data_IF_955464540802
#
_entry.id   IF_955464540802
#
_cell.length_a   1.000
_cell.length_b   1.000
_cell.length_c   1.000
_cell.angle_alpha   90.00
_cell.angle_beta   90.00
_cell.angle_gamma   90.00
#
_symmetry.space_group_name_H-M   'P 1'
#
loop_
_entity.id
_entity.type
_entity.pdbx_description
1 polymer ?
2 non-polymer ?
3 non-polymer ?
4 water ?
#
# COMPACT_ATOMS: atom_id res chain seq x y z
N UNK A 5 9.80 27.24 -4.16
CA UNK A 5 9.67 27.60 -5.56
C UNK A 5 9.43 26.36 -6.43
N UNK A 6 10.46 26.02 -7.20
CA UNK A 6 10.53 24.76 -7.95
C UNK A 6 11.81 24.08 -7.51
N UNK A 7 11.67 22.99 -6.74
CA UNK A 7 12.83 22.39 -6.09
C UNK A 7 13.58 21.41 -6.97
N UNK A 8 12.95 20.92 -8.03
CA UNK A 8 13.61 20.04 -8.97
C UNK A 8 14.22 20.81 -10.13
N UNK A 9 15.45 20.43 -10.50
CA UNK A 9 16.05 20.89 -11.74
C UNK A 9 15.04 20.67 -12.84
N UNK A 10 14.80 19.39 -13.11
CA UNK A 10 13.97 18.92 -14.19
C UNK A 10 12.84 18.08 -13.60
N UNK A 11 11.78 17.95 -14.38
CA UNK A 11 10.66 17.11 -13.97
C UNK A 11 10.82 15.71 -14.54
N UNK A 12 11.87 15.02 -14.08
CA UNK A 12 12.14 13.65 -14.49
C UNK A 12 12.69 12.86 -13.32
N UNK A 13 12.89 11.56 -13.53
CA UNK A 13 13.50 10.73 -12.50
C UNK A 13 14.88 11.25 -12.13
N UNK A 14 15.67 11.67 -13.12
CA UNK A 14 16.98 12.22 -12.86
C UNK A 14 16.87 13.47 -11.98
N UNK A 15 15.91 14.35 -12.27
CA UNK A 15 15.65 15.46 -11.37
C UNK A 15 15.38 15.01 -9.95
N UNK A 16 14.54 13.98 -9.77
CA UNK A 16 14.20 13.49 -8.44
C UNK A 16 15.41 12.82 -7.76
N UNK A 17 16.23 12.10 -8.52
CA UNK A 17 17.39 11.48 -7.91
C UNK A 17 18.38 12.54 -7.38
N UNK A 18 18.65 13.58 -8.18
CA UNK A 18 19.53 14.66 -7.71
C UNK A 18 18.96 15.35 -6.49
N UNK A 19 17.66 15.61 -6.51
CA UNK A 19 17.02 16.22 -5.35
C UNK A 19 17.14 15.33 -4.12
N UNK A 20 17.04 14.01 -4.30
CA UNK A 20 17.03 13.13 -3.14
C UNK A 20 18.38 13.12 -2.44
N UNK A 21 19.48 13.16 -3.20
CA UNK A 21 20.84 13.17 -2.67
C UNK A 21 21.29 14.55 -2.23
N UNK A 22 20.37 15.49 -2.08
CA UNK A 22 20.68 16.85 -1.71
C UNK A 22 20.23 17.15 -0.29
N UNK A 23 20.90 18.15 0.29
CA UNK A 23 20.51 18.91 1.46
C UNK A 23 19.04 18.81 1.84
N UNK A 24 18.20 19.32 0.96
CA UNK A 24 16.81 19.60 1.29
C UNK A 24 15.98 18.34 1.48
N UNK A 25 16.47 17.17 1.04
CA UNK A 25 15.64 15.95 1.04
C UNK A 25 16.01 15.06 2.22
N UNK A 26 15.35 15.27 3.34
CA UNK A 26 15.57 14.46 4.52
C UNK A 26 14.44 13.50 4.83
N UNK A 27 13.17 13.86 4.57
CA UNK A 27 12.03 13.07 5.00
C UNK A 27 11.17 12.69 3.80
N UNK A 28 10.94 11.39 3.63
CA UNK A 28 10.22 10.87 2.48
C UNK A 28 9.02 10.08 2.98
N UNK A 29 7.85 10.37 2.39
CA UNK A 29 6.63 9.62 2.62
C UNK A 29 6.31 8.83 1.36
N UNK A 30 5.97 7.55 1.53
CA UNK A 30 5.47 6.70 0.46
C UNK A 30 3.97 6.47 0.62
N UNK A 31 3.23 6.73 -0.46
CA UNK A 31 1.83 6.32 -0.60
C UNK A 31 1.79 5.18 -1.61
N UNK A 32 1.39 4.00 -1.16
CA UNK A 32 1.43 2.83 -2.02
C UNK A 32 0.09 2.10 -1.98
N UNK A 33 -0.10 1.27 -2.99
CA UNK A 33 -1.35 0.59 -3.20
C UNK A 33 -1.08 -0.74 -3.89
N UNK A 34 -2.14 -1.34 -4.43
CA UNK A 34 -2.05 -2.72 -4.90
C UNK A 34 -1.08 -2.90 -6.06
N UNK A 35 -0.75 -1.83 -6.78
CA UNK A 35 0.16 -2.01 -7.88
C UNK A 35 1.51 -2.55 -7.46
N UNK A 36 1.97 -2.20 -6.25
CA UNK A 36 3.28 -2.65 -5.80
C UNK A 36 3.26 -4.09 -5.36
N UNK A 37 2.10 -4.74 -5.29
CA UNK A 37 2.09 -6.14 -4.89
C UNK A 37 1.66 -7.09 -6.01
N UNK A 38 1.20 -6.58 -7.16
CA UNK A 38 0.84 -7.47 -8.27
C UNK A 38 2.00 -8.35 -8.70
N UNK A 39 3.21 -7.80 -8.75
CA UNK A 39 4.31 -8.67 -9.16
C UNK A 39 4.71 -9.68 -8.09
N UNK A 40 4.03 -9.71 -6.95
CA UNK A 40 4.19 -10.78 -5.98
C UNK A 40 3.04 -11.77 -6.05
N UNK A 41 2.18 -11.65 -7.06
CA UNK A 41 1.09 -12.57 -7.28
C UNK A 41 -0.24 -12.10 -6.73
N UNK A 42 -0.26 -11.02 -5.94
CA UNK A 42 -1.49 -10.56 -5.30
C UNK A 42 -2.24 -9.66 -6.28
N UNK A 43 -3.35 -10.10 -6.84
CA UNK A 43 -3.94 -9.35 -7.94
C UNK A 43 -4.39 -7.97 -7.52
N UNK A 44 -4.59 -7.18 -8.54
CA UNK A 44 -4.96 -5.80 -8.56
C UNK A 44 -6.41 -5.65 -8.06
N UNK A 45 -6.85 -4.42 -7.83
CA UNK A 45 -8.28 -4.18 -7.64
C UNK A 45 -8.97 -3.76 -8.93
N UNK A 46 -8.49 -2.70 -9.60
CA UNK A 46 -9.19 -2.06 -10.71
C UNK A 46 -8.55 -2.26 -12.08
N UNK A 47 -7.51 -3.09 -12.19
CA UNK A 47 -6.98 -3.40 -13.52
C UNK A 47 -8.03 -4.13 -14.32
N UNK A 48 -8.23 -3.77 -15.59
CA UNK A 48 -9.28 -4.44 -16.38
C UNK A 48 -9.11 -5.94 -16.44
N UNK A 49 -7.89 -6.41 -16.68
CA UNK A 49 -7.72 -7.83 -16.93
C UNK A 49 -7.81 -8.65 -15.64
N UNK A 50 -6.75 -8.62 -14.84
CA UNK A 50 -6.63 -9.45 -13.64
C UNK A 50 -7.19 -8.78 -12.39
N UNK A 51 -7.91 -7.67 -12.53
CA UNK A 51 -8.41 -6.97 -11.37
C UNK A 51 -9.45 -7.77 -10.62
N UNK A 52 -9.57 -7.46 -9.32
CA UNK A 52 -10.49 -8.16 -8.45
C UNK A 52 -11.94 -7.97 -8.88
N UNK A 53 -12.26 -6.80 -9.43
CA UNK A 53 -13.66 -6.47 -9.69
C UNK A 53 -14.22 -7.24 -10.87
N UNK A 54 -13.41 -7.45 -11.91
CA UNK A 54 -13.80 -8.31 -13.02
C UNK A 54 -13.45 -9.76 -12.77
N UNK A 55 -13.45 -10.20 -11.50
CA UNK A 55 -13.31 -11.60 -11.14
C UNK A 55 -14.13 -11.95 -9.90
N UNK A 56 -15.15 -11.16 -9.56
CA UNK A 56 -16.07 -11.47 -8.47
C UNK A 56 -17.35 -12.14 -8.97
N UNK A 57 -17.27 -12.88 -10.07
CA UNK A 57 -18.43 -13.54 -10.67
C UNK A 57 -18.90 -14.69 -9.80
N UNK A 58 -18.08 -15.75 -9.71
CA UNK A 58 -18.46 -16.99 -9.05
C UNK A 58 -18.75 -16.81 -7.55
N UNK A 59 -18.46 -15.65 -6.98
CA UNK A 59 -18.97 -15.32 -5.64
C UNK A 59 -20.32 -14.63 -5.78
N UNK A 60 -21.30 -15.44 -6.17
CA UNK A 60 -22.74 -15.24 -5.97
C UNK A 60 -23.15 -14.00 -5.18
N UNK A 61 -22.58 -12.79 -5.52
CA UNK A 61 -22.86 -11.63 -4.68
C UNK A 61 -24.01 -10.81 -5.25
N UNK A 62 -24.70 -10.02 -4.41
CA UNK A 62 -25.71 -9.10 -4.96
C UNK A 62 -25.12 -8.07 -5.91
N UNK A 63 -23.84 -7.72 -5.73
CA UNK A 63 -23.11 -6.84 -6.64
C UNK A 63 -21.64 -6.98 -6.33
N UNK A 64 -20.75 -6.80 -7.34
CA UNK A 64 -19.30 -7.00 -7.11
C UNK A 64 -18.75 -6.33 -5.87
N UNK A 65 -18.79 -4.99 -5.79
CA UNK A 65 -18.23 -4.31 -4.62
C UNK A 65 -19.26 -4.39 -3.49
N UNK A 66 -19.33 -5.56 -2.86
CA UNK A 66 -20.16 -5.79 -1.69
C UNK A 66 -19.60 -6.84 -0.74
N UNK A 67 -18.48 -7.49 -1.10
CA UNK A 67 -17.87 -8.53 -0.28
C UNK A 67 -16.86 -7.97 0.71
N UNK A 68 -16.51 -6.69 0.61
CA UNK A 68 -15.73 -6.00 1.63
C UNK A 68 -16.58 -5.00 2.40
N UNK A 69 -17.87 -5.31 2.56
CA UNK A 69 -18.80 -4.49 3.33
C UNK A 69 -19.07 -5.12 4.69
N UNK A 70 -18.92 -4.33 5.75
CA UNK A 70 -18.89 -4.90 7.10
C UNK A 70 -20.23 -5.54 7.46
N UNK A 71 -21.34 -4.85 7.19
CA UNK A 71 -22.61 -5.39 7.65
C UNK A 71 -23.03 -6.60 6.81
N UNK A 72 -22.65 -6.63 5.53
CA UNK A 72 -22.81 -7.87 4.77
C UNK A 72 -21.90 -8.96 5.30
N UNK A 73 -20.72 -8.58 5.81
CA UNK A 73 -19.79 -9.58 6.33
C UNK A 73 -20.36 -10.28 7.54
N UNK A 74 -20.86 -9.52 8.52
CA UNK A 74 -21.43 -10.12 9.71
C UNK A 74 -22.73 -10.85 9.38
N UNK A 75 -23.44 -10.43 8.34
CA UNK A 75 -24.61 -11.16 7.87
C UNK A 75 -24.21 -12.50 7.25
N UNK A 76 -23.39 -12.46 6.20
CA UNK A 76 -22.85 -13.67 5.57
C UNK A 76 -21.34 -13.52 5.43
N UNK A 77 -20.58 -14.05 6.39
CA UNK A 77 -19.12 -13.94 6.32
C UNK A 77 -18.47 -14.98 5.42
N UNK A 78 -19.25 -15.86 4.79
CA UNK A 78 -18.69 -16.99 4.05
C UNK A 78 -18.10 -16.61 2.71
N UNK A 79 -18.75 -15.77 1.88
CA UNK A 79 -18.11 -15.40 0.60
C UNK A 79 -16.74 -14.76 0.79
N UNK A 80 -16.63 -13.81 1.71
CA UNK A 80 -15.33 -13.18 1.96
C UNK A 80 -14.28 -14.22 2.32
N UNK A 81 -14.59 -15.11 3.26
CA UNK A 81 -13.60 -16.11 3.65
C UNK A 81 -13.31 -17.07 2.51
N UNK A 82 -14.31 -17.33 1.65
CA UNK A 82 -14.02 -18.08 0.42
C UNK A 82 -13.08 -17.30 -0.49
N UNK A 83 -13.30 -15.99 -0.63
CA UNK A 83 -12.41 -15.15 -1.42
C UNK A 83 -11.00 -15.19 -0.87
N UNK A 84 -10.85 -15.01 0.45
CA UNK A 84 -9.53 -15.10 1.06
C UNK A 84 -8.91 -16.47 0.84
N UNK A 85 -9.75 -17.51 0.76
CA UNK A 85 -9.27 -18.84 0.42
C UNK A 85 -8.57 -18.84 -0.94
N UNK A 86 -9.24 -18.30 -1.97
CA UNK A 86 -8.67 -18.29 -3.32
C UNK A 86 -7.44 -17.39 -3.42
N UNK A 87 -7.45 -16.26 -2.70
CA UNK A 87 -6.40 -15.28 -2.87
C UNK A 87 -5.16 -15.57 -2.05
N UNK A 88 -5.33 -16.24 -0.93
CA UNK A 88 -4.27 -16.38 0.06
C UNK A 88 -3.01 -17.00 -0.57
N UNK A 89 -1.96 -16.20 -0.78
CA UNK A 89 -0.82 -16.68 -1.57
C UNK A 89 0.01 -17.72 -0.82
N UNK A 90 0.66 -18.58 -1.62
CA UNK A 90 1.47 -19.65 -1.07
C UNK A 90 2.60 -19.13 -0.21
N UNK A 91 3.45 -18.28 -0.80
CA UNK A 91 4.53 -17.63 -0.09
C UNK A 91 4.27 -16.14 -0.01
N UNK A 92 4.85 -15.51 1.01
CA UNK A 92 4.75 -14.07 1.20
C UNK A 92 6.11 -13.46 0.86
N UNK A 93 6.31 -13.10 -0.40
CA UNK A 93 7.58 -12.58 -0.88
C UNK A 93 7.44 -11.15 -1.36
N UNK A 94 7.93 -10.17 -0.60
CA UNK A 94 7.77 -8.76 -1.02
C UNK A 94 8.60 -8.47 -2.26
N UNK A 95 8.18 -7.45 -3.00
CA UNK A 95 8.80 -7.17 -4.29
C UNK A 95 9.97 -6.20 -4.17
N UNK A 96 10.70 -6.07 -5.28
CA UNK A 96 11.76 -5.08 -5.41
C UNK A 96 11.31 -3.74 -4.87
N UNK A 97 10.13 -3.31 -5.32
CA UNK A 97 9.55 -2.07 -4.81
C UNK A 97 9.43 -2.08 -3.28
N UNK A 98 8.97 -3.20 -2.68
CA UNK A 98 8.91 -3.22 -1.21
C UNK A 98 10.30 -3.06 -0.63
N UNK A 99 11.29 -3.71 -1.25
CA UNK A 99 12.63 -3.63 -0.69
C UNK A 99 13.23 -2.26 -0.95
N UNK A 100 12.80 -1.58 -2.02
CA UNK A 100 13.21 -0.19 -2.21
C UNK A 100 12.83 0.66 -1.00
N UNK A 101 11.61 0.48 -0.48
CA UNK A 101 11.22 1.24 0.69
C UNK A 101 12.01 0.79 1.92
N UNK A 102 12.44 -0.47 1.96
CA UNK A 102 13.31 -0.89 3.05
C UNK A 102 14.65 -0.15 3.00
N UNK A 103 15.21 0.02 1.79
CA UNK A 103 16.43 0.83 1.64
C UNK A 103 16.22 2.22 2.19
N UNK A 104 15.11 2.87 1.81
CA UNK A 104 14.82 4.20 2.33
C UNK A 104 14.80 4.18 3.84
N UNK A 105 14.17 3.17 4.45
CA UNK A 105 14.17 3.04 5.89
C UNK A 105 15.59 2.93 6.44
N UNK A 106 16.38 2.01 5.89
CA UNK A 106 17.73 1.79 6.38
C UNK A 106 18.62 3.01 6.20
N UNK A 107 18.38 3.83 5.18
CA UNK A 107 19.21 5.01 4.95
C UNK A 107 18.69 6.23 5.68
N UNK A 108 17.74 6.05 6.59
CA UNK A 108 17.26 7.15 7.39
C UNK A 108 16.37 8.13 6.68
N UNK A 109 15.89 7.82 5.47
CA UNK A 109 15.11 8.77 4.70
C UNK A 109 13.61 8.54 4.81
N UNK A 110 13.16 7.34 5.19
CA UNK A 110 11.74 7.07 5.21
C UNK A 110 11.13 7.70 6.46
N UNK A 111 10.21 8.64 6.28
CA UNK A 111 9.45 9.15 7.42
C UNK A 111 8.24 8.28 7.68
N UNK A 112 7.56 7.84 6.63
CA UNK A 112 6.43 6.95 6.82
C UNK A 112 6.04 6.30 5.49
N UNK A 113 5.57 5.08 5.58
CA UNK A 113 4.91 4.40 4.46
C UNK A 113 3.42 4.36 4.76
N UNK A 114 2.63 5.10 3.99
CA UNK A 114 1.18 4.95 4.02
C UNK A 114 0.78 3.92 2.97
N UNK A 115 0.15 2.85 3.40
CA UNK A 115 -0.24 1.80 2.48
C UNK A 115 -1.72 1.51 2.56
N UNK A 116 -2.31 1.21 1.41
CA UNK A 116 -3.67 0.72 1.31
C UNK A 116 -3.75 -0.80 1.28
N UNK A 117 -2.64 -1.49 1.09
CA UNK A 117 -2.62 -2.95 0.96
C UNK A 117 -2.79 -3.66 2.31
N UNK A 118 -3.43 -4.82 2.27
CA UNK A 118 -3.66 -5.61 3.48
C UNK A 118 -2.75 -6.83 3.56
N UNK A 119 -1.80 -6.98 2.65
CA UNK A 119 -1.06 -8.24 2.50
C UNK A 119 0.14 -8.39 3.43
N UNK A 120 0.51 -7.37 4.20
CA UNK A 120 1.60 -7.35 5.16
C UNK A 120 2.98 -7.37 4.53
N UNK A 121 3.09 -7.14 3.22
CA UNK A 121 4.41 -7.28 2.62
C UNK A 121 5.36 -6.17 3.04
N UNK A 122 4.85 -5.01 3.45
CA UNK A 122 5.74 -3.99 4.00
C UNK A 122 6.46 -4.49 5.26
N UNK A 123 5.78 -5.29 6.08
CA UNK A 123 6.40 -5.79 7.29
C UNK A 123 7.45 -6.87 6.99
N UNK A 124 7.12 -7.80 6.13
CA UNK A 124 8.07 -8.86 5.81
C UNK A 124 9.34 -8.28 5.19
N UNK A 125 9.21 -7.25 4.34
CA UNK A 125 10.39 -6.54 3.83
C UNK A 125 11.14 -5.81 4.92
N UNK A 126 10.58 -5.69 6.11
CA UNK A 126 11.28 -5.09 7.20
C UNK A 126 10.90 -3.70 7.55
N UNK A 127 9.75 -3.21 7.12
CA UNK A 127 9.22 -1.98 7.70
C UNK A 127 8.55 -2.35 9.01
N UNK A 128 8.77 -1.54 10.02
CA UNK A 128 8.23 -1.81 11.34
C UNK A 128 7.01 -0.93 11.57
N UNK A 129 6.18 -1.36 12.52
CA UNK A 129 4.89 -0.70 12.75
C UNK A 129 5.06 0.82 12.88
N UNK A 130 6.13 1.28 13.52
CA UNK A 130 6.39 2.71 13.61
C UNK A 130 6.52 3.35 12.23
N UNK A 131 7.01 2.60 11.24
CA UNK A 131 7.16 3.15 9.89
C UNK A 131 5.85 3.18 9.11
N UNK A 132 4.87 2.38 9.49
CA UNK A 132 3.74 2.08 8.63
C UNK A 132 2.46 2.75 9.12
N UNK A 133 1.63 3.16 8.18
CA UNK A 133 0.24 3.47 8.44
C UNK A 133 -0.53 2.53 7.54
N UNK A 134 -1.06 1.45 8.12
CA UNK A 134 -1.85 0.50 7.36
C UNK A 134 -3.26 1.07 7.26
N UNK A 135 -3.45 1.97 6.29
CA UNK A 135 -4.64 2.79 6.18
C UNK A 135 -5.93 1.98 6.00
N UNK A 136 -5.87 0.76 5.47
CA UNK A 136 -7.03 -0.12 5.38
C UNK A 136 -6.84 -1.35 6.25
N UNK A 137 -6.13 -1.20 7.36
CA UNK A 137 -5.92 -2.31 8.26
C UNK A 137 -4.89 -3.30 7.76
N UNK A 138 -5.01 -4.52 8.28
CA UNK A 138 -4.03 -5.55 7.96
C UNK A 138 -4.64 -6.93 8.15
N UNK A 139 -4.13 -7.89 7.40
CA UNK A 139 -4.41 -9.30 7.59
C UNK A 139 -3.51 -9.94 8.64
N UNK A 140 -2.57 -9.18 9.22
CA UNK A 140 -1.55 -9.80 10.06
C UNK A 140 -2.12 -10.21 11.42
N UNK A 141 -3.09 -9.48 11.94
CA UNK A 141 -3.77 -9.93 13.13
C UNK A 141 -5.27 -9.97 12.88
N UNK A 142 -5.98 -10.66 13.77
CA UNK A 142 -7.41 -10.82 13.73
C UNK A 142 -7.96 -10.64 15.13
N UNK A 143 -9.17 -10.11 15.21
CA UNK A 143 -9.82 -9.90 16.48
C UNK A 143 -11.23 -10.46 16.44
N UNK A 144 -11.64 -11.04 17.55
CA UNK A 144 -13.05 -11.34 17.76
C UNK A 144 -13.86 -10.04 17.67
N UNK A 145 -15.01 -10.12 16.99
CA UNK A 145 -15.80 -8.93 16.65
C UNK A 145 -16.72 -8.45 17.77
N UNK A 146 -16.62 -9.04 18.97
CA UNK A 146 -17.52 -8.62 20.04
C UNK A 146 -17.27 -7.21 20.56
N UNK A 147 -16.65 -7.11 21.75
CA UNK A 147 -16.43 -5.86 22.48
C UNK A 147 -16.12 -6.24 23.92
N UNK A 148 -17.04 -6.98 24.54
CA UNK A 148 -16.73 -7.69 25.75
C UNK A 148 -15.48 -8.53 25.57
N UNK A 149 -15.35 -9.13 24.39
CA UNK A 149 -14.21 -9.95 24.03
C UNK A 149 -13.61 -9.38 22.76
N UNK A 150 -12.38 -8.89 22.87
CA UNK A 150 -11.69 -8.49 21.65
C UNK A 150 -10.37 -9.24 21.61
N UNK A 151 -10.46 -10.56 21.70
CA UNK A 151 -9.29 -11.42 21.77
C UNK A 151 -8.56 -11.45 20.43
N UNK A 152 -7.26 -11.11 20.46
CA UNK A 152 -6.44 -10.99 19.26
C UNK A 152 -5.88 -12.35 18.84
N UNK A 153 -6.07 -12.70 17.57
CA UNK A 153 -5.54 -13.94 17.02
C UNK A 153 -4.49 -13.64 15.95
N UNK A 154 -3.43 -14.43 15.88
CA UNK A 154 -2.40 -14.20 14.86
C UNK A 154 -2.86 -14.70 13.50
N UNK A 155 -2.03 -14.43 12.50
CA UNK A 155 -2.35 -14.86 11.15
C UNK A 155 -2.26 -16.36 11.00
N UNK A 156 -1.36 -17.01 11.76
CA UNK A 156 -1.21 -18.46 11.68
C UNK A 156 -2.51 -19.17 12.05
N UNK A 157 -3.21 -18.67 13.05
CA UNK A 157 -4.48 -19.26 13.45
C UNK A 157 -5.57 -18.96 12.44
N UNK A 158 -5.65 -17.70 11.97
CA UNK A 158 -6.62 -17.28 10.97
C UNK A 158 -6.36 -17.91 9.61
N UNK A 159 -5.20 -18.51 9.40
CA UNK A 159 -4.91 -19.19 8.14
C UNK A 159 -5.31 -20.66 8.15
N UNK A 160 -5.24 -21.34 9.31
CA UNK A 160 -5.70 -22.72 9.40
C UNK A 160 -7.15 -22.84 8.93
N UNK A 161 -8.06 -22.18 9.65
CA UNK A 161 -9.34 -21.85 9.07
C UNK A 161 -9.11 -20.88 7.90
N UNK A 162 -10.07 -20.84 6.97
CA UNK A 162 -9.94 -20.27 5.62
C UNK A 162 -9.52 -21.41 4.71
N UNK A 163 -8.42 -22.08 5.07
CA UNK A 163 -7.99 -23.25 4.32
C UNK A 163 -8.55 -24.54 4.88
N UNK A 164 -8.75 -24.63 6.19
CA UNK A 164 -9.61 -25.73 6.62
C UNK A 164 -11.11 -25.40 6.39
N UNK A 165 -11.33 -24.31 5.64
CA UNK A 165 -12.65 -23.87 5.16
C UNK A 165 -13.66 -23.76 6.30
N UNK A 166 -13.16 -23.55 7.52
CA UNK A 166 -13.98 -23.37 8.71
C UNK A 166 -14.06 -21.88 9.01
N UNK A 167 -15.28 -21.38 9.22
CA UNK A 167 -15.46 -19.96 9.52
C UNK A 167 -14.91 -19.65 10.91
N UNK A 168 -13.94 -18.75 11.04
CA UNK A 168 -13.27 -18.57 12.34
C UNK A 168 -14.22 -17.99 13.38
N UNK A 169 -14.35 -18.69 14.50
CA UNK A 169 -15.10 -18.22 15.65
C UNK A 169 -14.17 -18.10 16.86
N UNK A 170 -14.44 -17.09 17.67
CA UNK A 170 -13.66 -16.87 18.88
C UNK A 170 -13.66 -18.11 19.76
N UNK A 171 -12.56 -18.34 20.45
CA UNK A 171 -12.46 -19.51 21.32
C UNK A 171 -13.00 -19.23 22.71
N UNK A 172 -12.90 -17.97 23.17
CA UNK A 172 -13.38 -17.58 24.48
C UNK A 172 -14.90 -17.42 24.50
N UNK A 173 -15.42 -16.47 23.73
CA UNK A 173 -16.83 -16.46 23.39
C UNK A 173 -16.97 -17.16 22.05
N UNK A 174 -18.19 -17.25 21.49
CA UNK A 174 -18.34 -17.99 20.25
C UNK A 174 -18.53 -17.08 19.02
N UNK A 175 -18.08 -15.82 19.13
CA UNK A 175 -18.34 -14.78 18.15
C UNK A 175 -17.43 -14.93 16.92
N UNK A 176 -17.83 -14.26 15.84
CA UNK A 176 -17.02 -14.22 14.63
C UNK A 176 -15.72 -13.49 14.91
N UNK A 177 -14.63 -13.98 14.32
CA UNK A 177 -13.35 -13.28 14.38
C UNK A 177 -12.97 -12.87 12.98
N UNK A 178 -12.57 -11.60 12.84
CA UNK A 178 -12.38 -10.89 11.60
C UNK A 178 -10.93 -10.43 11.48
N UNK A 179 -10.29 -10.64 10.34
CA UNK A 179 -8.96 -10.04 10.13
C UNK A 179 -9.02 -8.54 10.37
N UNK A 180 -7.93 -7.99 10.93
CA UNK A 180 -7.86 -6.58 11.28
C UNK A 180 -7.91 -5.65 10.07
N UNK A 181 -8.50 -6.09 8.97
CA UNK A 181 -8.65 -5.21 7.82
C UNK A 181 -9.86 -4.30 8.03
N UNK A 182 -9.89 -3.20 7.30
CA UNK A 182 -10.94 -2.21 7.41
C UNK A 182 -11.88 -2.46 6.24
N UNK A 183 -13.03 -3.06 6.53
CA UNK A 183 -14.08 -3.27 5.56
C UNK A 183 -14.78 -1.95 5.23
N UNK A 184 -15.42 -1.90 4.06
CA UNK A 184 -16.26 -0.75 3.77
C UNK A 184 -17.41 -0.70 4.75
N UNK A 185 -17.70 0.50 5.25
CA UNK A 185 -18.61 0.68 6.36
C UNK A 185 -17.92 0.84 7.69
N UNK A 186 -16.59 0.72 7.72
CA UNK A 186 -15.81 0.90 8.93
C UNK A 186 -15.00 2.19 8.82
N UNK A 187 -14.58 2.70 9.97
CA UNK A 187 -13.76 3.89 9.99
C UNK A 187 -12.28 3.50 9.95
N UNK A 188 -11.48 4.37 9.35
CA UNK A 188 -10.05 4.13 9.29
C UNK A 188 -9.48 4.22 10.71
N UNK A 189 -8.33 3.59 10.95
CA UNK A 189 -7.76 3.62 12.31
C UNK A 189 -7.40 5.04 12.72
N UNK A 190 -7.48 5.28 14.04
CA UNK A 190 -7.13 6.59 14.57
C UNK A 190 -5.71 6.98 14.21
N UNK A 191 -4.82 5.99 14.13
CA UNK A 191 -3.41 6.25 13.86
C UNK A 191 -3.23 6.99 12.54
N UNK A 192 -4.06 6.64 11.56
CA UNK A 192 -4.05 7.30 10.26
C UNK A 192 -4.22 8.82 10.39
N UNK A 193 -5.19 9.27 11.19
CA UNK A 193 -5.43 10.70 11.29
C UNK A 193 -4.36 11.38 12.11
N UNK A 194 -3.89 10.71 13.14
CA UNK A 194 -2.85 11.26 14.00
C UNK A 194 -1.53 11.45 13.25
N UNK A 195 -1.19 10.48 12.38
CA UNK A 195 0.05 10.60 11.62
C UNK A 195 -0.05 11.63 10.52
N UNK A 196 -1.21 11.70 9.88
CA UNK A 196 -1.41 12.61 8.76
C UNK A 196 -1.25 14.06 9.21
N UNK A 197 -1.80 14.39 10.37
CA UNK A 197 -1.76 15.77 10.85
C UNK A 197 -0.34 16.19 11.17
N UNK A 198 0.54 15.25 11.43
CA UNK A 198 1.91 15.62 11.73
C UNK A 198 2.88 15.32 10.60
N UNK A 199 2.73 14.20 9.87
CA UNK A 199 3.73 13.82 8.88
C UNK A 199 3.82 14.83 7.74
N UNK A 200 2.70 15.38 7.32
CA UNK A 200 2.73 16.19 6.12
C UNK A 200 3.17 17.63 6.36
N UNK A 201 3.43 18.02 7.61
CA UNK A 201 4.15 19.27 7.85
C UNK A 201 5.59 19.16 7.40
N UNK A 202 6.18 17.97 7.53
CA UNK A 202 7.62 17.77 7.48
C UNK A 202 8.15 17.42 6.11
N UNK A 203 7.29 16.88 5.26
CA UNK A 203 7.74 15.97 4.20
C UNK A 203 8.45 16.76 3.10
N UNK A 204 9.56 16.20 2.61
CA UNK A 204 10.37 16.80 1.55
C UNK A 204 10.21 16.12 0.20
N UNK A 205 9.55 14.97 0.16
CA UNK A 205 9.35 14.24 -1.08
C UNK A 205 8.22 13.25 -0.87
N UNK A 206 7.27 13.25 -1.80
CA UNK A 206 6.16 12.31 -1.82
C UNK A 206 6.40 11.31 -2.93
N UNK A 207 6.37 10.03 -2.58
CA UNK A 207 6.57 8.92 -3.52
C UNK A 207 5.28 8.13 -3.56
N UNK A 208 4.61 8.12 -4.71
CA UNK A 208 3.32 7.46 -4.89
C UNK A 208 3.52 6.30 -5.85
N UNK A 209 3.02 5.12 -5.50
CA UNK A 209 3.34 3.93 -6.28
C UNK A 209 2.19 2.94 -6.29
N UNK A 210 1.85 2.46 -7.49
CA UNK A 210 0.91 1.38 -7.63
C UNK A 210 -0.43 1.66 -7.01
N UNK A 211 -0.92 2.89 -7.10
CA UNK A 211 -2.24 3.22 -6.64
C UNK A 211 -2.89 4.14 -7.66
N UNK A 212 -4.20 3.94 -7.86
CA UNK A 212 -4.96 4.75 -8.80
C UNK A 212 -5.47 6.04 -8.17
N UNK A 213 -5.31 6.21 -6.86
CA UNK A 213 -5.66 7.48 -6.22
C UNK A 213 -7.13 7.81 -6.43
N UNK A 214 -7.99 6.81 -6.28
CA UNK A 214 -9.42 7.03 -6.40
C UNK A 214 -10.15 6.94 -5.06
N UNK A 215 -9.82 5.94 -4.23
CA UNK A 215 -10.44 5.85 -2.91
C UNK A 215 -10.00 7.00 -2.02
N UNK A 216 -10.91 7.46 -1.18
CA UNK A 216 -10.70 8.51 -0.20
C UNK A 216 -10.90 7.92 1.19
N UNK A 217 -10.40 8.59 2.24
CA UNK A 217 -9.62 9.84 2.20
C UNK A 217 -8.16 9.64 1.77
N UNK A 218 -7.79 8.42 1.38
CA UNK A 218 -6.38 8.13 1.11
C UNK A 218 -5.86 8.99 -0.03
N UNK A 219 -6.62 9.13 -1.10
CA UNK A 219 -6.19 9.91 -2.26
C UNK A 219 -5.82 11.34 -1.88
N UNK A 220 -6.54 11.93 -0.93
CA UNK A 220 -6.33 13.33 -0.62
C UNK A 220 -5.00 13.59 0.08
N UNK A 221 -4.31 12.55 0.56
CA UNK A 221 -3.04 12.77 1.24
C UNK A 221 -2.04 13.52 0.37
N UNK A 222 -2.10 13.36 -0.96
CA UNK A 222 -1.12 14.05 -1.80
C UNK A 222 -1.27 15.56 -1.74
N UNK A 223 -2.45 16.05 -1.38
CA UNK A 223 -2.64 17.49 -1.21
C UNK A 223 -2.34 17.97 0.20
N UNK A 224 -2.04 17.07 1.13
CA UNK A 224 -1.69 17.51 2.48
C UNK A 224 -0.26 18.02 2.57
N UNK A 225 0.60 17.68 1.61
CA UNK A 225 1.97 18.18 1.60
C UNK A 225 2.03 19.67 1.25
N UNK A 226 3.07 20.37 1.71
CA UNK A 226 3.31 21.72 1.21
C UNK A 226 3.39 21.74 -0.32
N UNK A 227 3.05 22.89 -0.90
CA UNK A 227 3.03 23.04 -2.35
C UNK A 227 4.41 22.95 -2.98
N UNK A 228 5.48 23.01 -2.20
CA UNK A 228 6.80 22.92 -2.77
C UNK A 228 7.41 21.52 -2.68
N UNK A 229 6.72 20.57 -2.03
CA UNK A 229 7.16 19.19 -1.91
C UNK A 229 7.08 18.47 -3.25
N UNK A 230 8.20 18.12 -3.88
CA UNK A 230 8.12 17.31 -5.11
C UNK A 230 7.39 16.00 -4.89
N UNK A 231 6.66 15.56 -5.91
CA UNK A 231 5.82 14.39 -5.82
C UNK A 231 6.04 13.52 -7.05
N UNK A 232 6.68 12.36 -6.85
CA UNK A 232 6.94 11.41 -7.92
C UNK A 232 5.93 10.29 -7.89
N UNK A 233 5.41 9.93 -9.06
CA UNK A 233 4.42 8.87 -9.21
C UNK A 233 5.04 7.75 -10.01
N UNK A 234 5.11 6.56 -9.45
CA UNK A 234 5.57 5.38 -10.18
C UNK A 234 4.39 4.44 -10.32
N UNK A 235 3.96 4.21 -11.56
CA UNK A 235 2.67 3.58 -11.80
C UNK A 235 2.62 3.24 -13.28
N UNK A 236 1.81 2.27 -13.65
CA UNK A 236 1.85 2.01 -15.08
C UNK A 236 0.94 2.94 -15.86
N UNK A 237 0.13 3.74 -15.17
CA UNK A 237 -0.69 4.77 -15.76
C UNK A 237 -0.59 6.02 -14.89
N UNK A 238 -0.90 7.18 -15.49
CA UNK A 238 -1.03 8.38 -14.67
C UNK A 238 -2.25 8.28 -13.75
N UNK A 239 -2.21 9.03 -12.65
CA UNK A 239 -3.26 9.02 -11.65
C UNK A 239 -3.14 10.28 -10.82
N UNK A 240 -4.23 10.64 -10.14
CA UNK A 240 -4.27 11.79 -9.27
C UNK A 240 -4.35 13.14 -9.93
N UNK A 241 -4.69 13.20 -11.21
CA UNK A 241 -4.99 14.47 -11.86
C UNK A 241 -6.43 14.85 -11.55
N UNK A 242 -6.68 16.14 -11.29
CA UNK A 242 -8.05 16.61 -11.08
C UNK A 242 -8.95 16.19 -12.24
N UNK A 243 -10.15 15.72 -11.89
CA UNK A 243 -11.22 15.58 -12.87
C UNK A 243 -11.57 16.97 -13.43
N UNK A 244 -11.72 17.10 -14.75
CA UNK A 244 -12.05 18.42 -15.31
C UNK A 244 -13.44 18.92 -14.94
N UNK A 245 -14.29 18.08 -14.34
CA UNK A 245 -15.64 18.49 -14.00
C UNK A 245 -15.80 18.87 -12.53
N UNK A 246 -14.79 18.60 -11.70
CA UNK A 246 -14.85 18.95 -10.28
C UNK A 246 -14.34 20.38 -10.10
N UNK A 247 -15.25 21.31 -9.85
CA UNK A 247 -14.89 22.71 -9.69
C UNK A 247 -15.60 23.64 -10.65
N UNK A 254 -6.00 20.03 -4.95
CA UNK A 254 -4.67 20.08 -5.52
C UNK A 254 -4.17 18.72 -6.00
N UNK A 255 -4.66 18.31 -7.16
CA UNK A 255 -4.25 17.05 -7.74
C UNK A 255 -2.89 17.14 -8.38
N UNK A 256 -2.55 16.08 -9.09
CA UNK A 256 -1.24 16.02 -9.73
C UNK A 256 -1.29 16.82 -11.02
N UNK A 257 -0.24 17.57 -11.27
CA UNK A 257 -0.08 18.22 -12.56
C UNK A 257 1.29 17.85 -13.12
N UNK A 258 1.30 16.88 -14.04
CA UNK A 258 2.54 16.48 -14.71
C UNK A 258 2.83 17.22 -16.01
N UNK A 259 1.82 17.82 -16.64
CA UNK A 259 1.92 18.13 -18.06
C UNK A 259 1.53 19.54 -18.44
N UNK A 260 0.69 20.22 -17.67
CA UNK A 260 0.31 21.59 -17.99
C UNK A 260 1.56 22.47 -18.01
N UNK A 261 1.39 23.69 -18.49
CA UNK A 261 2.51 24.63 -18.42
C UNK A 261 2.75 25.06 -16.99
N UNK A 262 1.75 24.93 -16.12
CA UNK A 262 1.89 25.18 -14.70
C UNK A 262 2.54 24.04 -13.93
N UNK A 263 3.00 22.97 -14.58
CA UNK A 263 3.63 21.87 -13.88
C UNK A 263 5.01 22.28 -13.38
N UNK A 264 5.28 22.01 -12.09
CA UNK A 264 6.54 22.40 -11.45
C UNK A 264 7.12 21.41 -10.44
N UNK A 265 6.36 20.38 -10.01
CA UNK A 265 6.94 19.51 -8.98
C UNK A 265 6.49 18.06 -9.10
N UNK A 266 5.60 17.75 -10.03
CA UNK A 266 5.06 16.41 -10.18
C UNK A 266 5.74 15.72 -11.36
N UNK A 267 6.13 14.47 -11.16
CA UNK A 267 6.82 13.67 -12.17
C UNK A 267 6.13 12.32 -12.26
N UNK A 268 5.86 11.89 -13.48
CA UNK A 268 5.22 10.60 -13.68
C UNK A 268 6.22 9.72 -14.42
N UNK A 269 6.65 8.67 -13.74
CA UNK A 269 7.38 7.58 -14.38
C UNK A 269 6.38 6.46 -14.59
N UNK A 270 6.19 6.06 -15.85
CA UNK A 270 5.14 5.14 -16.25
C UNK A 270 5.77 3.82 -16.62
N UNK A 271 5.38 2.76 -15.90
CA UNK A 271 5.92 1.43 -16.10
C UNK A 271 5.70 0.61 -14.85
N UNK A 272 6.46 -0.48 -14.76
CA UNK A 272 6.37 -1.40 -13.61
C UNK A 272 7.00 -0.79 -12.38
N UNK A 273 6.29 -0.86 -11.25
CA UNK A 273 6.86 -0.32 -10.01
C UNK A 273 8.24 -0.90 -9.75
N UNK A 274 8.40 -2.22 -9.94
CA UNK A 274 9.70 -2.85 -9.79
C UNK A 274 10.75 -2.19 -10.70
N UNK A 275 10.39 -1.89 -11.94
CA UNK A 275 11.37 -1.28 -12.83
C UNK A 275 11.63 0.18 -12.48
N UNK A 276 10.57 0.94 -12.14
CA UNK A 276 10.79 2.32 -11.71
C UNK A 276 11.70 2.40 -10.50
N UNK A 277 11.55 1.48 -9.56
CA UNK A 277 12.41 1.49 -8.37
C UNK A 277 13.81 1.03 -8.69
N UNK A 278 13.97 0.09 -9.61
CA UNK A 278 15.31 -0.23 -10.09
C UNK A 278 15.98 1.00 -10.70
N UNK A 279 15.30 1.69 -11.60
CA UNK A 279 15.89 2.85 -12.25
C UNK A 279 16.22 3.93 -11.24
N UNK A 280 15.28 4.23 -10.32
CA UNK A 280 15.57 5.28 -9.36
C UNK A 280 16.76 4.88 -8.49
N UNK A 281 16.82 3.64 -8.05
CA UNK A 281 17.96 3.15 -7.25
C UNK A 281 19.26 3.23 -8.03
N UNK A 282 19.22 2.93 -9.33
CA UNK A 282 20.44 2.99 -10.13
C UNK A 282 21.01 4.40 -10.14
N UNK A 283 20.20 5.39 -10.52
CA UNK A 283 20.60 6.79 -10.48
C UNK A 283 21.14 7.18 -9.12
N UNK A 284 20.75 6.48 -8.06
CA UNK A 284 21.12 6.84 -6.71
C UNK A 284 22.39 6.15 -6.22
N UNK A 285 22.95 5.24 -7.00
CA UNK A 285 24.05 4.44 -6.54
C UNK A 285 23.68 3.22 -5.70
N UNK A 286 22.39 2.88 -5.60
CA UNK A 286 21.89 1.80 -4.76
C UNK A 286 21.59 0.53 -5.52
N UNK A 287 21.88 0.47 -6.83
CA UNK A 287 21.39 -0.65 -7.63
C UNK A 287 21.89 -1.98 -7.08
N UNK A 288 23.21 -2.11 -6.91
CA UNK A 288 23.79 -3.34 -6.36
C UNK A 288 23.27 -3.59 -4.95
N UNK A 289 23.32 -2.56 -4.10
CA UNK A 289 22.83 -2.70 -2.74
C UNK A 289 21.40 -3.24 -2.72
N UNK A 290 20.57 -2.75 -3.65
CA UNK A 290 19.19 -3.21 -3.75
C UNK A 290 19.11 -4.63 -4.30
N UNK A 291 19.87 -4.91 -5.36
CA UNK A 291 19.87 -6.26 -5.92
C UNK A 291 20.36 -7.28 -4.88
N UNK A 292 21.34 -6.91 -4.06
CA UNK A 292 21.84 -7.83 -3.05
C UNK A 292 20.81 -8.08 -1.97
N UNK A 293 20.06 -7.04 -1.60
CA UNK A 293 19.11 -7.14 -0.51
C UNK A 293 17.95 -8.05 -0.90
N UNK A 294 17.34 -7.78 -2.05
CA UNK A 294 16.25 -8.62 -2.55
C UNK A 294 16.71 -10.07 -2.67
N UNK A 295 17.88 -10.28 -3.29
CA UNK A 295 18.35 -11.64 -3.52
C UNK A 295 18.64 -12.34 -2.20
N UNK A 296 19.26 -11.64 -1.26
CA UNK A 296 19.45 -12.17 0.09
C UNK A 296 18.15 -12.54 0.76
N UNK A 297 17.13 -11.68 0.65
CA UNK A 297 15.90 -11.91 1.40
C UNK A 297 15.02 -12.96 0.72
N UNK A 298 14.94 -12.93 -0.61
CA UNK A 298 14.18 -13.96 -1.30
C UNK A 298 14.78 -15.33 -1.06
N UNK A 299 16.10 -15.39 -0.91
CA UNK A 299 16.74 -16.66 -0.61
C UNK A 299 16.37 -17.10 0.80
N UNK A 300 16.48 -16.17 1.75
CA UNK A 300 16.12 -16.51 3.12
C UNK A 300 14.66 -16.92 3.23
N UNK A 301 13.80 -16.38 2.38
CA UNK A 301 12.41 -16.83 2.44
C UNK A 301 12.23 -18.17 1.73
N UNK A 302 13.01 -18.45 0.67
CA UNK A 302 12.87 -19.71 -0.04
C UNK A 302 13.40 -20.90 0.76
N UNK A 303 14.07 -20.64 1.88
CA UNK A 303 14.48 -21.68 2.84
C UNK A 303 13.57 -21.67 4.06
N UNK A 304 12.28 -21.86 3.82
CA UNK A 304 11.36 -21.97 4.94
C UNK A 304 10.52 -23.25 4.79
#
# INVERSE_FOLDING_TARGET
GSQKERLLDELTLEGVARYMQSERCRRVICLVGAGISTSAGIPDFRSPSTGLYDNLEKYHLPYPEAIFEISYFKKHPEPFFALAKELYPGQFKPTICHYFMRLLKDKGLLLRCYTQNIDTLERIAGLEQEDLVEAHGTFYTSHCVSASCRHEYPLSWMKEKIFSEVTPKCEDCQSLVKPDIVFFGESLPARFFSCMQSDFLKVDLLLVMGTSLQVQPFASLISKAPLSTPRLLINKEKAGQSDPFLGMIMGLGGGMDFDSKKAYRDVAWLGECDQGCLALAELLGWKKELEDLVRREHASIDAQ
#
